data_IF_776031173428
#
_entry.id   IF_776031173428
#
_cell.length_a   1.000
_cell.length_b   1.000
_cell.length_c   1.000
_cell.angle_alpha   90.00
_cell.angle_beta   90.00
_cell.angle_gamma   90.00
#
_symmetry.space_group_name_H-M   'P 1'
#
loop_
_entity.id
_entity.type
_entity.pdbx_description
1 polymer ?
#
# COMPACT_ATOMS: atom_id res chain seq x y z
N UNK A 1 -19.53 31.91 63.28
CA UNK A 1 -19.08 30.76 62.75
C UNK A 1 -20.12 30.12 61.94
N UNK A 2 -21.51 29.54 62.65
CA UNK A 2 -22.14 28.84 61.73
C UNK A 2 -22.48 29.42 60.39
N UNK A 3 -22.95 30.58 60.13
CA UNK A 3 -23.26 31.44 58.48
C UNK A 3 -22.24 31.52 57.87
N UNK A 4 -21.04 31.67 58.41
CA UNK A 4 -19.63 31.26 57.42
C UNK A 4 -19.80 29.96 56.95
N UNK A 5 -19.35 28.90 57.61
CA UNK A 5 -19.76 27.54 57.16
C UNK A 5 -20.80 27.51 55.45
N UNK A 6 -22.11 27.91 55.95
CA UNK A 6 -22.88 28.35 55.20
C UNK A 6 -22.46 28.97 54.11
N UNK A 7 -21.69 30.45 53.95
CA UNK A 7 -21.16 30.88 53.11
C UNK A 7 -20.34 30.38 52.43
N UNK A 8 -19.33 29.49 52.75
CA UNK A 8 -18.85 29.14 52.06
C UNK A 8 -18.82 28.00 51.31
N UNK A 9 -19.57 27.63 51.80
CA UNK A 9 -20.65 26.08 50.93
C UNK A 9 -21.10 26.38 49.96
N UNK A 10 -22.00 27.53 50.10
CA UNK A 10 -22.79 28.43 48.99
C UNK A 10 -21.84 28.48 47.49
N UNK A 11 -20.52 29.17 48.13
CA UNK A 11 -19.64 29.80 47.32
C UNK A 11 -18.52 28.70 46.84
N UNK A 12 -18.78 27.35 47.33
CA UNK A 12 -18.11 26.34 46.85
C UNK A 12 -19.38 25.48 45.21
N UNK A 13 -20.52 25.42 46.20
CA UNK A 13 -21.59 25.37 45.39
C UNK A 13 -21.36 25.76 43.63
N UNK A 14 -21.79 27.38 43.59
CA UNK A 14 -21.14 28.21 43.02
C UNK A 14 -19.96 28.19 42.01
N UNK A 15 -19.06 27.84 42.62
CA UNK A 15 -18.09 27.08 41.69
C UNK A 15 -17.54 26.17 41.13
N UNK A 16 -18.41 25.58 41.25
CA UNK A 16 -18.75 24.11 40.83
C UNK A 16 -19.77 24.52 39.61
N UNK A 17 -21.10 24.85 39.88
CA UNK A 17 -21.86 25.01 38.72
C UNK A 17 -21.35 25.79 37.77
N UNK A 18 -20.61 26.86 38.25
CA UNK A 18 -19.94 27.71 37.32
C UNK A 18 -18.68 27.25 35.89
N UNK A 19 -17.80 26.31 37.03
CA UNK A 19 -16.66 25.57 36.16
C UNK A 19 -18.22 24.29 34.95
N UNK A 20 -18.78 23.87 35.79
CA UNK A 20 -19.14 22.64 34.95
C UNK A 20 -19.96 23.68 33.77
N UNK A 21 -20.88 24.51 33.82
CA UNK A 21 -21.35 25.51 32.75
C UNK A 21 -20.62 25.58 31.70
N UNK A 22 -19.05 26.05 32.11
CA UNK A 22 -18.02 26.64 31.48
C UNK A 22 -17.45 25.85 30.47
N UNK A 23 -17.30 24.11 31.10
CA UNK A 23 -16.78 23.12 31.00
C UNK A 23 -17.69 22.36 29.78
N UNK A 24 -18.88 22.68 29.78
CA UNK A 24 -19.82 21.65 29.21
C UNK A 24 -19.79 22.87 27.57
N UNK A 25 -20.18 23.80 27.60
CA UNK A 25 -19.70 25.32 26.70
C UNK A 25 -18.45 25.41 25.82
N UNK A 26 -17.63 24.98 26.39
CA UNK A 26 -16.07 25.26 26.13
C UNK A 26 -15.57 23.93 25.29
N UNK A 27 -15.81 22.01 25.77
CA UNK A 27 -15.99 20.91 25.42
C UNK A 27 -17.00 20.33 24.97
N UNK A 28 -16.48 20.15 23.47
CA UNK A 28 -17.20 18.94 23.00
C UNK A 28 -16.97 17.78 23.04
N UNK A 29 -17.62 16.41 22.78
CA UNK A 29 -17.27 15.21 23.05
C UNK A 29 -16.82 14.78 21.14
N UNK A 30 -15.58 14.59 21.05
CA UNK A 30 -15.24 13.80 19.97
C UNK A 30 -14.80 12.71 19.94
N UNK A 31 -15.63 12.16 18.81
CA UNK A 31 -15.62 10.65 18.03
C UNK A 31 -13.78 10.71 17.65
N UNK A 32 -13.04 10.43 18.06
CA UNK A 32 -11.93 10.03 17.42
C UNK A 32 -11.73 8.85 16.97
N UNK A 33 -12.08 8.51 15.55
CA UNK A 33 -11.25 7.40 14.73
C UNK A 33 -10.08 6.80 14.80
N UNK A 34 -9.95 5.55 15.79
CA UNK A 34 -8.47 5.08 15.90
C UNK A 34 -8.60 3.82 15.50
N UNK A 35 -7.24 3.82 14.51
CA UNK A 35 -7.03 2.51 13.54
C UNK A 35 -6.49 1.42 13.92
N UNK A 36 -7.76 0.47 14.45
CA UNK A 36 -7.60 -0.53 15.20
C UNK A 36 -6.67 -1.88 14.84
N UNK A 37 -6.02 -1.36 12.99
CA UNK A 37 -5.93 -2.23 12.45
C UNK A 37 -6.61 -3.29 11.48
N UNK A 38 -6.69 -4.46 10.27
CA UNK A 38 -7.42 -5.08 9.92
C UNK A 38 -8.03 -6.32 10.65
N UNK A 39 -9.49 -6.58 10.75
CA UNK A 39 -10.13 -7.78 11.81
C UNK A 39 -10.88 -8.91 10.40
N UNK A 40 -11.02 -9.77 11.31
CA UNK A 40 -11.57 -11.13 10.17
C UNK A 40 -10.49 -11.23 9.27
N UNK A 41 -11.23 -11.63 8.29
CA UNK A 41 -10.61 -12.09 6.59
C UNK A 41 -9.89 -10.87 6.05
N UNK A 42 -9.68 -9.75 6.00
CA UNK A 42 -9.46 -8.82 5.89
C UNK A 42 -7.59 -8.77 6.44
N UNK A 43 -7.32 -9.02 7.93
CA UNK A 43 -6.07 -9.84 8.73
C UNK A 43 -5.49 -10.52 7.90
N UNK A 44 -5.59 -11.34 6.83
CA UNK A 44 -5.42 -12.67 5.75
C UNK A 44 -5.31 -12.62 4.75
N UNK A 45 -6.18 -11.53 4.05
CA UNK A 45 -6.30 -11.16 2.83
C UNK A 45 -5.67 -9.75 2.09
N UNK A 46 -4.89 -9.69 1.81
CA UNK A 46 -4.29 -8.10 1.53
C UNK A 46 -5.34 -7.64 0.24
N UNK A 47 -6.32 -8.42 -0.64
CA UNK A 47 -6.76 -7.99 -1.23
C UNK A 47 -8.21 -8.21 -0.99
N UNK A 48 -8.66 -8.24 0.21
CA UNK A 48 -9.80 -8.25 0.73
C UNK A 48 -10.58 -7.05 -0.01
N UNK A 49 -9.96 -5.38 1.07
CA UNK A 49 -10.70 -4.19 -0.17
C UNK A 49 -11.27 -4.47 -1.89
N UNK A 50 -9.90 -4.73 -2.34
CA UNK A 50 -10.45 -5.14 -3.81
C UNK A 50 -11.63 -5.96 -4.25
N UNK A 51 -11.86 -6.56 -3.18
CA UNK A 51 -12.53 -7.88 -3.61
C UNK A 51 -14.21 -7.53 -2.98
N UNK A 52 -13.90 -6.63 -1.90
CA UNK A 52 -14.97 -5.82 -1.82
C UNK A 52 -15.80 -4.56 -2.58
N UNK A 53 -14.81 -3.92 -3.16
CA UNK A 53 -14.98 -3.15 -4.44
C UNK A 53 -15.63 -3.62 -5.40
N UNK A 54 -15.16 -4.83 -6.15
CA UNK A 54 -15.31 -5.26 -6.96
C UNK A 54 -16.84 -6.10 -7.00
N UNK A 55 -17.18 -7.12 -5.97
CA UNK A 55 -18.30 -7.47 -6.00
C UNK A 55 -19.84 -6.10 -5.71
N UNK A 56 -19.21 -4.90 -4.88
CA UNK A 56 -19.93 -4.03 -4.47
C UNK A 56 -20.65 -3.42 -6.24
N UNK A 57 -19.35 -3.47 -7.08
CA UNK A 57 -19.80 -3.39 -8.59
C UNK A 57 -20.49 -4.48 -9.17
N UNK A 58 -21.17 -5.57 -8.56
CA UNK A 58 -21.57 -6.69 -9.02
C UNK A 58 -20.39 -7.53 -10.12
N UNK A 59 -19.67 -7.55 -10.05
CA UNK A 59 -18.34 -8.74 -10.21
C UNK A 59 -18.53 -9.55 -9.11
N UNK A 60 -18.47 -10.78 -9.33
CA UNK A 60 -18.43 -11.74 -8.32
C UNK A 60 -16.67 -12.09 -8.68
N UNK A 61 -16.50 -11.66 -7.31
CA UNK A 61 -14.88 -12.31 -6.77
C UNK A 61 -14.95 -12.66 -5.69
N UNK A 62 -13.85 -13.92 -5.80
CA UNK A 62 -13.37 -14.88 -4.39
C UNK A 62 -11.86 -14.99 -4.21
N UNK A 63 -11.70 -15.40 -2.66
CA UNK A 63 -10.32 -15.50 -2.68
C UNK A 63 -10.28 -17.37 -2.82
N UNK A 64 -9.11 -17.40 -3.38
CA UNK A 64 -8.58 -19.01 -3.46
C UNK A 64 -7.61 -19.19 -2.50
N UNK A 65 -7.12 -20.24 -1.96
CA UNK A 65 -5.78 -20.69 -1.07
C UNK A 65 -5.15 -21.00 -2.38
N UNK A 66 -4.24 -20.91 -2.88
CA UNK A 66 -3.15 -21.48 -3.79
C UNK A 66 -3.76 -21.39 -5.17
N UNK A 67 -2.50 -22.16 -6.12
CA UNK A 67 -2.76 -22.08 -7.43
C UNK A 67 -2.77 -23.28 -7.83
N UNK A 68 -3.26 -24.66 -7.01
CA UNK A 68 -3.54 -26.17 -7.71
C UNK A 68 -3.90 -26.23 -8.71
N UNK A 69 -5.14 -25.47 -8.76
CA UNK A 69 -6.23 -26.01 -9.99
C UNK A 69 -6.63 -24.39 -10.57
N UNK A 70 -5.89 -23.91 -11.40
CA UNK A 70 -6.36 -22.48 -12.32
C UNK A 70 -8.27 -22.97 -12.70
N UNK A 71 -8.64 -21.62 -12.89
CA UNK A 71 -9.92 -21.27 -13.43
C UNK A 71 -9.97 -21.57 -14.53
N UNK A 72 -11.56 -21.13 -15.04
CA UNK A 72 -12.08 -21.31 -16.54
C UNK A 72 -11.02 -19.70 -16.93
N UNK A 73 -11.10 -19.83 -18.30
CA UNK A 73 -10.24 -19.03 -19.31
C UNK A 73 -11.06 -17.62 -18.98
N UNK A 74 -12.56 -17.90 -18.79
CA UNK A 74 -13.18 -16.66 -18.35
C UNK A 74 -13.46 -15.89 -17.31
N UNK A 75 -12.45 -16.24 -16.28
CA UNK A 75 -12.30 -15.73 -15.04
C UNK A 75 -10.70 -14.85 -14.98
N UNK A 76 -10.88 -13.97 -14.14
CA UNK A 76 -9.61 -13.23 -14.14
C UNK A 76 -8.80 -13.28 -13.05
N UNK A 77 -8.15 -13.81 -12.79
CA UNK A 77 -7.34 -14.33 -11.81
C UNK A 77 -6.36 -13.13 -11.52
N UNK A 78 -5.77 -12.71 -9.96
CA UNK A 78 -5.66 -11.53 -9.31
C UNK A 78 -4.35 -12.31 -8.51
N UNK A 79 -3.61 -12.21 -9.21
CA UNK A 79 -1.98 -12.81 -7.73
C UNK A 79 -1.42 -11.67 -7.52
N UNK A 80 -1.42 -11.91 -6.29
CA UNK A 80 -1.06 -10.69 -4.90
C UNK A 80 0.09 -11.66 -4.11
N UNK A 81 0.70 -12.67 -4.40
CA UNK A 81 2.22 -13.83 -3.66
C UNK A 81 2.86 -13.38 -3.89
N UNK A 82 4.23 -13.68 -2.70
CA UNK A 82 5.47 -13.98 -3.26
C UNK A 82 5.36 -15.14 -3.91
N UNK A 83 5.95 -15.02 -4.96
CA UNK A 83 6.36 -16.60 -6.06
C UNK A 83 7.50 -17.01 -6.47
N UNK A 84 8.72 -16.45 -5.49
CA UNK A 84 10.05 -16.49 -5.73
C UNK A 84 10.19 -18.47 -5.78
N UNK A 85 9.18 -19.25 -4.98
CA UNK A 85 9.18 -20.59 -4.87
C UNK A 85 8.72 -20.94 -5.59
N UNK A 86 7.83 -20.61 -6.91
CA UNK A 86 7.47 -21.34 -7.92
C UNK A 86 7.91 -21.95 -8.81
N UNK A 87 7.96 -23.04 -8.81
CA UNK A 87 8.17 -24.23 -9.70
C UNK A 87 8.21 -23.98 -11.27
N UNK A 88 9.32 -23.93 -12.32
CA UNK A 88 9.09 -23.43 -13.34
C UNK A 88 7.51 -24.54 -14.45
N UNK A 89 7.35 -25.64 -14.03
CA UNK A 89 5.87 -26.05 -13.83
C UNK A 89 5.01 -25.27 -14.09
N UNK A 90 5.02 -24.90 -12.92
CA UNK A 90 3.97 -23.81 -12.57
C UNK A 90 3.52 -23.12 -13.26
N UNK A 91 4.70 -22.12 -13.30
CA UNK A 91 4.22 -21.08 -14.01
C UNK A 91 4.29 -21.57 -15.83
N UNK A 92 4.86 -22.31 -16.11
CA UNK A 92 4.67 -22.55 -17.13
C UNK A 92 2.96 -23.38 -17.62
N UNK A 93 2.49 -23.88 -16.53
CA UNK A 93 0.65 -24.01 -16.49
C UNK A 93 0.29 -22.72 -16.19
N UNK A 94 0.28 -21.94 -15.58
CA UNK A 94 0.00 -20.27 -15.74
C UNK A 94 0.17 -20.07 -17.19
N UNK A 95 1.53 -19.62 -17.44
CA UNK A 95 1.09 -19.43 -18.87
C UNK A 95 0.60 -19.92 -20.03
N UNK A 96 0.34 -20.99 -20.09
CA UNK A 96 -0.16 -21.97 -20.61
C UNK A 96 -1.67 -21.65 -20.77
N UNK A 97 -2.59 -21.06 -19.21
CA UNK A 97 -3.52 -21.01 -19.23
C UNK A 97 -3.99 -19.19 -20.04
N UNK A 98 -2.61 -18.65 -19.52
CA UNK A 98 -2.72 -17.44 -20.10
C UNK A 98 -3.28 -17.44 -21.42
N UNK A 99 -2.61 -18.48 -22.48
CA UNK A 99 -2.19 -18.99 -23.83
C UNK A 99 -3.26 -19.30 -24.22
N UNK A 100 -4.45 -20.06 -23.72
CA UNK A 100 -5.63 -20.49 -24.04
C UNK A 100 -7.02 -19.31 -23.91
N UNK A 101 -6.19 -18.05 -23.54
CA UNK A 101 -7.57 -16.35 -23.47
C UNK A 101 -7.23 -16.72 -21.33
N UNK A 102 -6.76 -17.15 -21.12
CA UNK A 102 -7.22 -16.72 -19.74
C UNK A 102 -6.86 -15.10 -19.29
N UNK A 103 -7.29 -14.57 -18.30
CA UNK A 103 -6.69 -13.44 -17.99
C UNK A 103 -5.92 -13.20 -16.51
N UNK A 104 -4.64 -12.67 -16.61
CA UNK A 104 -4.06 -12.73 -15.51
C UNK A 104 -3.51 -11.47 -14.94
N UNK A 105 -3.93 -10.74 -13.46
CA UNK A 105 -3.54 -9.22 -13.35
C UNK A 105 -2.26 -9.97 -11.97
N UNK A 106 -1.37 -9.88 -12.03
CA UNK A 106 -0.26 -9.68 -11.05
C UNK A 106 0.42 -8.80 -10.68
N UNK A 107 1.31 -8.27 -9.76
CA UNK A 107 2.35 -7.19 -9.47
C UNK A 107 3.60 -7.90 -9.80
N UNK A 108 4.59 -7.00 -10.46
CA UNK A 108 5.52 -6.83 -10.72
C UNK A 108 6.89 -7.11 -9.47
N UNK A 109 7.72 -7.48 -9.29
CA UNK A 109 8.75 -7.75 -8.09
C UNK A 109 9.46 -7.18 -8.71
N UNK A 110 10.11 -6.06 -7.47
CA UNK A 110 11.46 -5.30 -8.03
C UNK A 110 12.00 -5.90 -6.91
N UNK A 111 13.44 -5.81 -7.06
CA UNK A 111 14.52 -5.62 -6.06
C UNK A 111 14.03 -4.01 -4.65
N UNK A 112 13.88 -4.60 -3.88
CA UNK A 112 13.87 -3.60 -3.01
C UNK A 112 15.52 -3.67 -2.39
N UNK A 113 16.57 -2.51 -3.08
CA UNK A 113 17.50 -2.25 -2.43
C UNK A 113 17.59 -1.55 -1.41
N UNK A 114 17.33 -2.48 0.14
CA UNK A 114 17.86 -1.77 0.93
C UNK A 114 18.88 -0.84 1.21
N UNK A 115 18.61 0.81 0.68
CA UNK A 115 19.45 1.58 0.59
C UNK A 115 19.80 1.51 1.87
N UNK A 116 19.18 1.47 3.64
CA UNK A 116 19.86 1.23 4.45
C UNK A 116 20.13 0.21 4.55
N UNK A 117 21.01 -0.81 4.63
CA UNK A 117 21.33 -1.84 5.53
C UNK A 117 22.89 -2.23 4.97
N UNK A 118 23.96 -1.99 5.69
CA UNK A 118 25.54 -2.36 5.17
C UNK A 118 25.75 -3.78 4.83
N UNK A 119 26.98 -3.42 4.46
CA UNK A 119 27.60 -4.68 3.59
C UNK A 119 27.13 -6.05 4.41
N UNK A 120 26.34 -7.02 3.83
CA UNK A 120 25.24 -8.47 4.48
C UNK A 120 26.49 -8.97 4.53
N UNK A 121 27.18 -9.89 5.83
CA UNK A 121 28.32 -10.98 5.92
C UNK A 121 27.93 -11.61 4.81
N UNK A 122 26.97 -11.92 4.34
CA UNK A 122 26.55 -13.06 3.77
C UNK A 122 26.28 -12.95 2.00
N UNK A 123 27.15 -12.16 1.39
CA UNK A 123 27.39 -11.69 -0.11
C UNK A 123 25.97 -10.83 -0.40
N UNK A 124 26.18 -10.49 -1.74
CA UNK A 124 25.05 -9.72 -2.99
C UNK A 124 23.98 -10.83 -2.64
N UNK A 125 22.75 -10.37 -2.17
CA UNK A 125 21.54 -11.63 -2.52
C UNK A 125 21.50 -11.02 -4.13
N UNK A 126 21.29 -12.55 -5.04
CA UNK A 126 20.73 -12.44 -6.26
C UNK A 126 19.21 -11.63 -6.29
N UNK A 127 19.50 -10.87 -7.62
CA UNK A 127 18.38 -9.81 -7.60
C UNK A 127 17.17 -10.76 -7.95
N UNK A 128 15.93 -9.99 -7.64
CA UNK A 128 14.77 -10.07 -7.50
C UNK A 128 14.00 -10.49 -9.34
N UNK A 129 14.47 -10.29 -9.64
CA UNK A 129 14.37 -9.72 -11.34
C UNK A 129 15.23 -11.57 -11.51
N UNK A 130 16.18 -12.10 -11.08
CA UNK A 130 17.09 -13.41 -11.38
C UNK A 130 15.52 -14.21 -10.61
N UNK A 131 14.80 -14.17 -9.77
CA UNK A 131 14.24 -15.16 -8.94
C UNK A 131 13.09 -15.33 -9.55
N UNK A 132 12.30 -14.27 -10.16
CA UNK A 132 10.83 -14.94 -10.54
C UNK A 132 10.74 -15.18 -11.96
N UNK A 133 10.86 -16.41 -12.07
CA UNK A 133 10.42 -17.37 -13.60
C UNK A 133 9.23 -16.79 -13.97
N UNK A 134 8.64 -16.17 -13.57
CA UNK A 134 7.17 -15.52 -14.28
C UNK A 134 7.62 -14.05 -15.02
N UNK A 135 8.20 -13.36 -14.39
CA UNK A 135 9.00 -12.08 -15.01
C UNK A 135 9.53 -12.67 -15.94
N UNK A 136 10.70 -13.84 -15.74
CA UNK A 136 11.88 -13.48 -16.62
C UNK A 136 11.25 -14.63 -18.16
N UNK A 137 9.94 -15.33 -17.83
CA UNK A 137 9.24 -16.33 -18.93
C UNK A 137 8.38 -14.72 -19.76
N UNK A 138 8.31 -13.94 -19.13
CA UNK A 138 7.36 -12.43 -20.22
C UNK A 138 8.55 -11.86 -20.94
N UNK A 139 9.63 -12.06 -20.06
CA UNK A 139 11.00 -11.02 -20.81
C UNK A 139 10.94 -9.56 -19.95
N UNK A 140 9.60 -9.31 -18.81
CA UNK A 140 9.61 -8.01 -18.52
C UNK A 140 10.87 -7.94 -17.68
N UNK A 141 11.58 -6.96 -17.62
CA UNK A 141 12.86 -6.30 -16.68
C UNK A 141 11.97 -5.02 -15.76
N UNK A 142 12.43 -4.99 -14.74
CA UNK A 142 12.11 -3.64 -13.46
C UNK A 142 13.53 -2.75 -13.63
N UNK A 143 13.44 -1.49 -14.16
CA UNK A 143 14.81 -0.71 -13.69
C UNK A 143 14.61 -0.35 -12.46
N UNK A 144 15.99 0.16 -12.37
CA UNK A 144 16.31 1.11 -11.08
C UNK A 144 15.45 1.61 -10.41
N UNK A 145 15.05 2.19 -9.21
CA UNK A 145 14.29 3.42 -9.09
C UNK A 145 14.90 4.52 -9.06
N UNK A 146 14.89 5.99 -9.76
CA UNK A 146 15.45 6.67 -9.32
C UNK A 146 14.32 7.78 -8.84
N UNK A 147 15.09 8.39 -7.76
CA UNK A 147 14.11 9.83 -7.38
C UNK A 147 15.15 11.17 -7.30
N UNK A 148 14.96 11.51 -8.55
CA UNK A 148 15.72 12.77 -8.46
C UNK A 148 15.91 13.56 -7.38
N UNK A 149 16.91 14.73 -6.99
CA UNK A 149 16.58 15.43 -6.16
C UNK A 149 16.46 17.12 -6.58
N UNK A 150 16.20 18.04 -6.61
CA UNK A 150 16.15 19.06 -7.49
C UNK A 150 17.00 19.48 -7.50
N UNK A 151 18.35 19.64 -7.31
CA UNK A 151 19.72 19.78 -7.68
C UNK A 151 20.46 18.89 -8.81
N UNK A 152 19.60 18.09 -9.04
CA UNK A 152 19.98 16.85 -10.00
C UNK A 152 18.85 16.88 -11.44
N UNK A 153 18.41 17.82 -11.59
CA UNK A 153 17.18 18.34 -12.08
C UNK A 153 17.93 19.16 -13.92
N UNK A 154 17.65 19.15 -14.88
CA UNK A 154 16.54 17.99 -15.13
C UNK A 154 17.49 16.54 -15.29
N UNK A 155 16.32 15.85 -14.99
CA UNK A 155 16.94 14.42 -14.76
C UNK A 155 17.01 13.80 -16.22
N UNK A 156 17.94 13.08 -17.29
CA UNK A 156 17.31 12.18 -17.87
C UNK A 156 17.60 10.59 -17.99
N UNK A 157 17.17 9.73 -18.13
CA UNK A 157 16.95 8.75 -18.52
C UNK A 157 16.89 7.95 -19.57
N UNK A 158 18.02 7.28 -20.10
CA UNK A 158 18.29 6.70 -21.70
C UNK A 158 17.84 5.32 -21.38
N UNK A 159 16.32 4.57 -21.31
CA UNK A 159 16.06 3.47 -21.07
C UNK A 159 16.84 2.26 -22.50
N UNK A 160 17.28 1.15 -21.78
CA UNK A 160 17.43 0.25 -22.95
C UNK A 160 16.26 0.01 -23.87
N UNK A 161 16.78 -0.33 -25.32
CA UNK A 161 15.73 -0.28 -26.13
C UNK A 161 14.65 0.90 -26.29
N UNK A 162 15.03 1.74 -25.87
CA UNK A 162 13.71 3.02 -25.93
C UNK A 162 14.50 4.04 -27.07
N UNK A 163 14.41 4.63 -28.19
CA UNK A 163 15.53 5.56 -28.95
C UNK A 163 15.21 7.51 -28.52
N UNK A 164 14.16 7.28 -27.50
CA UNK A 164 14.24 8.74 -26.81
C UNK A 164 14.70 8.61 -25.78
N UNK A 165 15.12 10.01 -25.47
CA UNK A 165 15.73 9.95 -23.77
C UNK A 165 14.69 10.90 -23.48
N UNK A 166 14.19 9.65 -21.81
CA UNK A 166 13.34 10.08 -21.11
C UNK A 166 14.06 11.82 -20.05
N UNK A 167 13.31 12.53 -20.65
CA UNK A 167 13.75 14.11 -19.29
C UNK A 167 12.02 14.60 -18.85
N UNK A 168 12.62 14.61 -17.42
CA UNK A 168 12.27 15.01 -16.30
C UNK A 168 12.54 16.41 -16.35
N UNK A 169 11.97 17.42 -16.63
CA UNK A 169 12.09 19.08 -16.70
C UNK A 169 12.06 19.32 -14.61
N UNK A 170 12.76 20.45 -14.22
CA UNK A 170 12.40 20.98 -12.82
C UNK A 170 10.79 21.34 -12.85
N UNK A 171 10.28 21.88 -13.36
CA UNK A 171 8.84 22.49 -13.67
C UNK A 171 8.14 21.41 -13.52
N UNK A 172 8.16 20.38 -14.58
CA UNK A 172 6.89 19.35 -14.40
C UNK A 172 7.52 18.50 -12.70
N UNK A 173 8.29 18.19 -12.73
CA UNK A 173 8.97 17.70 -11.28
C UNK A 173 8.47 18.52 -9.75
N UNK A 174 7.99 20.01 -10.06
CA UNK A 174 7.51 20.60 -8.86
C UNK A 174 6.07 20.39 -8.85
N UNK A 175 5.44 20.44 -10.44
CA UNK A 175 3.47 20.12 -10.69
C UNK A 175 3.46 19.04 -9.86
N UNK A 176 4.52 17.97 -9.81
CA UNK A 176 4.08 16.68 -8.86
C UNK A 176 4.19 16.72 -7.64
N UNK A 177 5.12 18.01 -6.46
CA UNK A 177 5.53 18.14 -5.36
C UNK A 177 4.43 18.97 -4.61
N UNK A 178 3.23 19.37 -5.37
CA UNK A 178 2.36 20.45 -4.98
C UNK A 178 1.32 20.12 -4.22
N UNK A 179 1.40 18.72 -3.37
CA UNK A 179 0.83 18.09 -2.79
C UNK A 179 1.29 18.11 -1.04
N UNK A 180 1.16 18.93 -0.44
CA UNK A 180 0.94 18.72 1.30
C UNK A 180 1.11 20.16 1.86
N UNK A 181 0.58 21.07 1.34
CA UNK A 181 0.75 22.55 2.47
C UNK A 181 -0.27 23.38 2.16
N UNK A 182 -1.55 22.76 3.22
CA UNK A 182 -2.83 23.13 3.81
C UNK A 182 -2.59 22.40 5.27
#
# INVERSE_FOLDING_TARGET
>A
MRYQSLLYGLFAIALILAGVTWFRASFELREVAEYTGFRGEARENPLFASRMFLRRMGIDARRHDGLDTLPDTRTVLVLDTERFNFSSHRVETLLDWVRRGGHLITRARVDQDTADEGESPFGSRPETEDRDLLQQALGIRIGGHHMPDEDQLPFRLQLDGVPDTLEVELDFFNALDTTVAD
#
